data_IF_278539098404
#
_entry.id   IF_278539098404
#
_cell.length_a   1.000
_cell.length_b   1.000
_cell.length_c   1.000
_cell.angle_alpha   90.00
_cell.angle_beta   90.00
_cell.angle_gamma   90.00
#
_symmetry.space_group_name_H-M   'P 1'
#
loop_
_entity.id
_entity.type
_entity.pdbx_description
1 polymer ?
#
# COMPACT_ATOMS: atom_id res chain seq x y z
N UNK A 1 -17.58 4.34 21.34
CA UNK A 1 -16.61 3.58 22.57
C UNK A 1 -17.68 2.13 22.67
N UNK A 2 -16.86 1.26 23.17
CA UNK A 2 -17.21 0.22 22.75
C UNK A 2 -16.41 -0.13 23.96
N UNK A 3 -17.16 -0.54 25.08
CA UNK A 3 -16.73 -1.10 26.52
C UNK A 3 -16.08 -0.34 27.28
N UNK A 4 -14.88 -0.32 27.84
CA UNK A 4 -13.64 0.18 28.63
C UNK A 4 -12.50 0.18 27.43
N UNK A 5 -12.08 -0.74 27.10
CA UNK A 5 -11.05 -0.67 26.24
C UNK A 5 -10.75 -0.04 25.02
N UNK A 6 -12.28 0.19 23.89
CA UNK A 6 -12.33 0.32 22.45
C UNK A 6 -12.80 1.70 22.61
N UNK A 7 -12.33 2.77 21.78
CA UNK A 7 -12.85 3.57 20.90
C UNK A 7 -13.30 3.23 19.95
N UNK A 8 -13.72 3.13 19.29
CA UNK A 8 -14.34 2.73 17.65
C UNK A 8 -14.93 3.76 16.87
N UNK A 9 -13.85 4.34 15.93
CA UNK A 9 -14.47 5.41 15.26
C UNK A 9 -14.12 4.80 13.64
N UNK A 10 -15.93 5.29 12.80
CA UNK A 10 -15.85 4.90 11.73
C UNK A 10 -16.02 5.53 10.59
N UNK A 11 -14.74 5.41 9.41
CA UNK A 11 -15.40 6.77 8.27
C UNK A 11 -15.82 6.35 7.26
N UNK A 12 -16.24 7.04 6.42
CA UNK A 12 -17.22 6.84 5.00
C UNK A 12 -16.44 7.39 3.76
N UNK A 13 -15.34 6.64 3.22
CA UNK A 13 -14.64 7.04 2.35
C UNK A 13 -15.15 6.73 1.06
N UNK A 14 -16.10 6.21 0.63
CA UNK A 14 -16.93 6.24 -0.14
C UNK A 14 -18.05 7.10 -0.73
N UNK A 15 -18.28 8.23 0.27
CA UNK A 15 -18.96 9.46 -0.19
C UNK A 15 -18.27 10.11 -0.61
N UNK A 16 -17.19 10.87 -0.16
CA UNK A 16 -16.21 11.51 0.17
C UNK A 16 -14.87 11.34 -0.74
N UNK A 17 -14.59 10.16 -0.92
CA UNK A 17 -13.75 10.23 -2.23
C UNK A 17 -13.39 10.78 -3.56
N UNK A 18 -12.49 11.09 -3.84
CA UNK A 18 -11.69 11.99 -4.82
C UNK A 18 -12.35 11.31 -6.05
N UNK A 19 -12.27 11.44 -7.56
CA UNK A 19 -12.47 10.73 -8.79
C UNK A 19 -10.53 10.12 -8.90
N UNK A 20 -10.32 9.20 -9.46
CA UNK A 20 -9.15 8.60 -9.55
C UNK A 20 -8.58 9.73 -10.63
N UNK A 21 -7.42 10.54 -10.51
CA UNK A 21 -6.57 10.79 -10.86
C UNK A 21 -6.28 10.49 -12.68
N UNK A 22 -5.69 9.14 -12.74
CA UNK A 22 -5.51 8.73 -14.21
C UNK A 22 -7.00 8.42 -14.97
N UNK A 23 -7.92 8.45 -14.30
CA UNK A 23 -9.29 8.59 -15.56
C UNK A 23 -8.83 7.45 -15.98
N UNK A 24 -7.98 6.91 -16.50
CA UNK A 24 -7.44 5.80 -17.40
C UNK A 24 -6.65 6.81 -18.64
N UNK A 25 -6.54 7.70 -18.45
CA UNK A 25 -5.47 8.61 -19.32
C UNK A 25 -3.70 8.87 -19.24
N UNK A 26 -3.41 7.86 -17.46
CA UNK A 26 -2.74 8.27 -17.90
C UNK A 26 -1.49 6.65 -18.13
N UNK A 27 -0.50 6.80 -19.05
CA UNK A 27 0.51 5.49 -19.19
C UNK A 27 0.84 4.54 -17.81
N UNK A 28 0.16 3.55 -17.55
CA UNK A 28 1.04 3.09 -16.39
C UNK A 28 2.26 2.12 -17.37
N UNK A 29 3.35 1.97 -16.43
CA UNK A 29 4.59 1.67 -16.79
C UNK A 29 3.82 -0.07 -16.68
N UNK A 30 5.04 -0.70 -17.39
CA UNK A 30 4.91 -2.53 -18.03
C UNK A 30 4.56 -3.14 -16.78
N UNK A 31 5.19 -2.67 -15.32
CA UNK A 31 5.21 -2.83 -13.95
C UNK A 31 3.39 -2.94 -13.35
N UNK A 32 2.96 -1.83 -13.84
CA UNK A 32 1.85 -1.35 -13.34
C UNK A 32 1.27 -0.41 -11.86
N UNK A 33 2.43 -0.49 -11.51
CA UNK A 33 2.57 1.02 -10.58
C UNK A 33 3.19 2.18 -10.84
N UNK A 34 3.13 3.37 -10.04
CA UNK A 34 4.01 4.59 -11.06
C UNK A 34 5.43 4.77 -10.21
N UNK A 35 6.70 5.66 -10.30
CA UNK A 35 7.51 5.84 -9.03
C UNK A 35 6.65 6.54 -7.54
N UNK A 36 7.05 6.59 -6.64
CA UNK A 36 6.94 7.02 -5.73
C UNK A 36 6.82 8.45 -5.63
N UNK A 37 7.72 9.19 -5.91
CA UNK A 37 7.53 10.80 -6.14
C UNK A 37 6.53 11.39 -7.06
N UNK A 38 6.16 10.53 -8.30
CA UNK A 38 5.15 11.14 -9.30
C UNK A 38 3.94 10.73 -8.74
N UNK A 39 4.02 9.59 -7.82
CA UNK A 39 2.15 9.18 -7.11
C UNK A 39 2.03 9.99 -6.08
N UNK A 40 3.39 10.84 -5.69
CA UNK A 40 2.90 11.97 -4.27
C UNK A 40 2.34 12.82 -4.95
N UNK A 41 2.84 13.53 -5.54
CA UNK A 41 3.26 14.72 -7.05
C UNK A 41 1.21 14.30 -7.38
N UNK A 42 0.45 13.64 -8.18
CA UNK A 42 -0.29 13.05 -8.83
C UNK A 42 -1.39 13.16 -7.50
N UNK A 43 -1.58 12.81 -6.41
CA UNK A 43 -2.24 12.77 -5.14
C UNK A 43 -2.23 13.95 -4.86
N UNK A 44 -1.11 14.55 -4.46
CA UNK A 44 -1.01 16.02 -3.87
C UNK A 44 -1.38 17.24 -4.79
N UNK A 45 -1.60 17.04 -6.03
CA UNK A 45 -2.15 17.61 -7.17
C UNK A 45 -1.11 19.46 -6.84
N UNK A 46 -2.01 20.38 -7.09
CA UNK A 46 -1.55 21.99 -6.67
C UNK A 46 -0.83 21.80 -5.36
N UNK A 47 -1.09 21.03 -4.41
CA UNK A 47 -0.61 21.41 -3.06
C UNK A 47 0.64 20.40 -3.12
N UNK A 48 1.01 20.10 -3.81
CA UNK A 48 2.42 18.93 -3.99
C UNK A 48 3.27 20.38 -3.29
N UNK A 49 4.49 19.66 -2.30
CA UNK A 49 5.79 19.91 -1.54
C UNK A 49 6.27 20.76 -3.04
N UNK A 50 6.97 21.96 -2.87
CA UNK A 50 7.68 22.89 -4.05
C UNK A 50 6.54 23.02 -5.46
N UNK A 51 5.56 22.49 -5.29
CA UNK A 51 4.42 23.09 -6.33
C UNK A 51 4.41 21.78 -7.53
N UNK A 52 3.21 21.93 -8.18
CA UNK A 52 2.59 20.77 -9.11
C UNK A 52 3.44 20.98 -10.37
N UNK A 53 4.33 20.47 -10.46
CA UNK A 53 5.18 20.48 -11.95
C UNK A 53 4.02 20.12 -12.97
N UNK A 54 4.39 20.91 -14.15
CA UNK A 54 3.33 20.30 -15.65
C UNK A 54 3.45 19.69 -16.14
N UNK A 55 4.41 18.50 -16.08
CA UNK A 55 4.98 17.35 -16.39
C UNK A 55 5.84 16.61 -15.53
N UNK A 56 5.33 15.32 -15.62
CA UNK A 56 6.01 14.16 -14.56
C UNK A 56 7.37 14.07 -16.02
N UNK A 57 7.96 13.13 -14.77
CA UNK A 57 9.72 12.61 -15.78
C UNK A 57 8.94 10.66 -15.37
N UNK A 58 9.40 9.89 -16.57
CA UNK A 58 9.41 8.61 -16.02
C UNK A 58 10.27 7.68 -17.21
N UNK A 59 11.58 7.86 -16.39
CA UNK A 59 12.93 7.58 -17.35
C UNK A 59 12.97 9.10 -18.56
N UNK A 60 13.21 8.40 -19.81
CA UNK A 60 13.28 9.64 -20.92
C UNK A 60 11.91 9.98 -21.29
N UNK A 61 10.66 9.74 -21.22
CA UNK A 61 9.87 10.02 -21.27
C UNK A 61 9.22 11.46 -20.68
N UNK A 62 8.68 12.66 -20.70
CA UNK A 62 7.74 13.61 -19.99
C UNK A 62 6.52 13.25 -20.54
N UNK A 63 4.91 13.58 -19.17
CA UNK A 63 4.19 13.22 -19.32
C UNK A 63 3.37 14.78 -18.55
N UNK A 64 2.20 15.31 -19.64
CA UNK A 64 1.58 15.85 -18.98
C UNK A 64 0.88 15.52 -17.48
N UNK A 65 1.00 16.81 -16.39
CA UNK A 65 0.24 16.17 -14.93
C UNK A 65 -0.76 16.59 -14.68
N UNK A 66 -2.10 15.81 -15.19
CA UNK A 66 -3.03 16.09 -15.26
C UNK A 66 -3.93 16.74 -13.74
N UNK A 67 -3.00 16.98 -12.84
CA UNK A 67 -3.20 17.39 -11.59
C UNK A 67 -2.42 18.47 -11.00
N UNK A 68 -1.98 19.19 -12.07
CA UNK A 68 -0.98 20.28 -11.76
C UNK A 68 -1.73 21.57 -10.85
N UNK A 69 -3.40 21.59 -11.09
CA UNK A 69 -4.17 22.41 -10.80
C UNK A 69 -5.24 21.97 -10.28
N UNK A 70 -5.66 20.57 -10.23
CA UNK A 70 -6.02 20.07 -9.35
C UNK A 70 -5.76 19.98 -8.06
N UNK A 71 -7.19 19.90 -6.62
CA UNK A 71 -6.84 20.26 -5.53
C UNK A 71 -5.83 18.62 -5.26
N UNK A 72 -5.24 18.44 -4.17
CA UNK A 72 -4.99 17.35 -3.40
C UNK A 72 -6.35 16.27 -3.13
N UNK A 73 -6.12 14.94 -3.56
CA UNK A 73 -6.61 13.69 -3.68
C UNK A 73 -7.44 13.66 -2.17
N UNK A 74 -8.77 13.60 -2.37
CA UNK A 74 -9.39 13.75 -0.96
C UNK A 74 -9.90 12.00 -0.75
N UNK A 75 -10.09 11.45 0.41
CA UNK A 75 -10.27 10.36 1.19
C UNK A 75 -11.46 10.14 2.30
N UNK A 76 -11.28 11.24 2.78
CA UNK A 76 -12.26 11.46 3.87
C UNK A 76 -12.94 12.55 3.77
N UNK A 77 -12.79 13.97 3.41
CA UNK A 77 -12.86 15.20 2.41
C UNK A 77 -12.71 15.71 3.89
N UNK A 78 -12.92 17.40 3.86
CA UNK A 78 -12.47 18.30 4.76
C UNK A 78 -13.18 18.30 6.20
N UNK A 79 -14.39 18.14 6.37
CA UNK A 79 -15.54 17.89 7.13
C UNK A 79 -15.15 16.61 8.09
N UNK A 80 -15.37 15.50 7.38
CA UNK A 80 -15.32 14.27 8.14
C UNK A 80 -13.54 14.51 8.45
N UNK A 81 -12.64 14.48 7.34
CA UNK A 81 -11.32 14.71 8.28
C UNK A 81 -11.56 15.78 9.68
N UNK A 82 -11.68 16.95 9.69
CA UNK A 82 -12.07 17.61 11.07
C UNK A 82 -12.49 16.83 11.82
N UNK A 83 -13.54 16.19 11.62
CA UNK A 83 -14.86 15.09 12.88
C UNK A 83 -13.56 14.29 13.16
N UNK A 84 -12.61 13.25 12.36
CA UNK A 84 -11.94 12.13 12.57
C UNK A 84 -10.76 12.53 13.64
N UNK A 85 -10.15 13.73 13.39
CA UNK A 85 -8.97 13.97 14.00
C UNK A 85 -9.29 14.71 15.55
N UNK A 86 -10.47 14.99 15.73
CA UNK A 86 -11.63 15.73 16.97
C UNK A 86 -11.65 14.23 17.53
N UNK A 87 -12.05 13.09 17.61
CA UNK A 87 -12.67 12.13 17.51
C UNK A 87 -11.40 11.48 18.55
N UNK A 88 -10.45 11.29 17.63
CA UNK A 88 -9.40 11.06 17.89
C UNK A 88 -8.76 10.92 18.74
N UNK A 89 -8.27 12.60 18.81
CA UNK A 89 -7.96 13.61 19.99
C UNK A 89 -8.71 13.28 21.85
N UNK A 90 -10.11 13.22 21.30
CA UNK A 90 -10.84 12.63 22.36
C UNK A 90 -10.98 11.01 22.76
N UNK A 91 -10.54 10.52 21.95
CA UNK A 91 -10.58 9.08 22.40
C UNK A 91 -9.79 8.87 23.77
N UNK A 92 -10.49 7.80 24.72
CA UNK A 92 -9.87 8.07 26.22
C UNK A 92 -9.31 6.04 26.22
N UNK A 93 -9.99 5.90 25.71
CA UNK A 93 -9.97 4.07 25.71
C UNK A 93 -8.33 3.65 25.42
N UNK A 94 -7.98 2.92 25.92
CA UNK A 94 -6.47 2.32 25.33
C UNK A 94 -6.24 1.89 24.16
N UNK A 95 -7.35 1.32 22.88
CA UNK A 95 -6.99 1.27 21.79
C UNK A 95 -8.22 2.32 21.34
N UNK A 96 -7.73 2.75 20.20
CA UNK A 96 -8.38 3.81 19.37
C UNK A 96 -8.23 2.83 18.06
N UNK A 97 -9.81 1.79 17.49
CA UNK A 97 -10.43 1.76 16.31
C UNK A 97 -10.91 2.34 15.38
N UNK A 98 -9.68 2.40 14.35
CA UNK A 98 -9.99 2.95 13.20
C UNK A 98 -10.46 2.00 11.95
N UNK A 99 -12.31 2.72 12.06
CA UNK A 99 -12.57 1.06 10.92
C UNK A 99 -13.14 2.15 9.38
N UNK A 100 -12.00 1.50 8.09
CA UNK A 100 -12.13 2.00 7.33
C UNK A 100 -12.25 0.95 5.98
N UNK A 101 -12.71 1.92 5.56
CA UNK A 101 -13.18 0.81 3.90
C UNK A 101 -12.07 0.51 3.15
N UNK A 102 -10.62 1.20 2.82
CA UNK A 102 -10.12 0.80 2.13
C UNK A 102 -8.46 1.24 2.94
N UNK A 103 -7.59 0.11 2.80
CA UNK A 103 -6.79 0.16 4.13
C UNK A 103 -5.10 1.12 3.22
N UNK A 104 -4.55 1.89 4.73
CA UNK A 104 -3.58 2.87 4.50
C UNK A 104 -2.86 2.65 4.38
N UNK A 105 -2.05 0.91 4.47
CA UNK A 105 -0.85 -0.41 4.10
C UNK A 105 -0.29 0.59 2.97
N UNK A 106 0.48 1.03 2.45
CA UNK A 106 1.29 1.51 1.19
C UNK A 106 1.56 0.04 0.53
N UNK A 107 0.68 -0.05 -0.79
CA UNK A 107 1.29 -1.45 -1.90
C UNK A 107 2.58 -1.41 -2.48
N UNK A 108 3.65 -1.22 -1.90
CA UNK A 108 5.03 -1.37 -2.72
C UNK A 108 5.77 -2.06 -2.94
N UNK A 109 6.61 -1.80 -4.20
CA UNK A 109 7.70 -2.86 -4.76
C UNK A 109 8.80 -2.19 -4.88
N UNK A 110 9.79 -3.17 -5.08
CA UNK A 110 11.59 -2.55 -5.26
C UNK A 110 11.73 -2.66 -6.49
N UNK A 111 11.04 -2.25 -7.66
CA UNK A 111 11.41 -2.27 -9.78
C UNK A 111 12.90 -1.83 -10.02
N UNK A 112 13.41 -0.98 -8.94
CA UNK A 112 15.03 -0.19 -9.23
C UNK A 112 15.79 -1.69 -9.18
N UNK A 113 15.26 -2.86 -8.48
CA UNK A 113 16.57 -3.56 -7.93
C UNK A 113 16.18 -5.15 -8.86
N UNK A 114 15.39 -4.77 -10.11
CA UNK A 114 15.51 -5.67 -11.39
C UNK A 114 16.76 -5.81 -11.81
N UNK A 115 17.10 -6.93 -12.39
CA UNK A 115 17.83 -7.36 -12.83
C UNK A 115 17.80 -6.75 -14.17
N UNK A 116 19.07 -6.61 -15.00
CA UNK A 116 19.67 -5.90 -16.32
C UNK A 116 18.19 -6.35 -17.50
N UNK A 117 18.19 -7.51 -17.45
CA UNK A 117 16.84 -7.90 -18.33
C UNK A 117 15.98 -7.38 -18.19
N UNK A 118 15.16 -6.73 -17.08
CA UNK A 118 14.09 -6.24 -16.73
C UNK A 118 13.77 -4.93 -16.28
N UNK A 119 15.26 -4.19 -16.48
CA UNK A 119 15.14 -2.79 -16.54
C UNK A 119 14.37 -1.88 -17.13
N UNK A 120 14.38 -2.42 -18.75
CA UNK A 120 13.51 -1.21 -19.69
C UNK A 120 12.09 -1.38 -18.73
N UNK A 121 12.03 -2.15 -18.21
CA UNK A 121 9.99 -2.45 -17.61
C UNK A 121 10.07 -1.47 -16.35
N UNK A 122 11.32 -0.97 -15.97
CA UNK A 122 10.93 0.23 -14.75
C UNK A 122 12.26 1.29 -15.17
N UNK A 123 11.71 2.18 -15.73
CA UNK A 123 13.10 3.32 -16.31
C UNK A 123 13.18 4.40 -15.29
N UNK A 124 12.86 3.76 -13.83
CA UNK A 124 13.22 4.81 -12.51
C UNK A 124 14.17 4.32 -11.59
N UNK A 125 14.83 4.94 -10.71
CA UNK A 125 15.33 4.53 -9.67
C UNK A 125 14.62 4.62 -8.28
N UNK A 126 13.24 5.09 -8.39
CA UNK A 126 12.35 4.84 -7.28
C UNK A 126 11.94 3.15 -7.20
N UNK A 127 11.04 3.11 -5.70
CA UNK A 127 10.31 2.48 -5.51
C UNK A 127 9.06 2.57 -6.36
N UNK A 128 8.04 1.73 -6.51
CA UNK A 128 7.12 1.63 -7.49
C UNK A 128 6.00 1.62 -6.26
N UNK A 129 4.83 1.92 -6.27
CA UNK A 129 3.32 2.32 -5.84
C UNK A 129 2.11 1.63 -6.48
N UNK A 130 1.50 1.11 -6.15
CA UNK A 130 0.45 0.32 -6.66
C UNK A 130 -0.93 0.87 -6.75
N UNK A 131 -1.18 1.58 -5.51
CA UNK A 131 -2.34 2.07 -5.04
C UNK A 131 -2.68 3.59 -4.56
N UNK A 132 -3.23 4.41 -4.43
CA UNK A 132 -3.68 5.47 -4.28
C UNK A 132 -3.43 5.46 -2.86
N UNK A 133 -2.65 6.54 -2.30
CA UNK A 133 -2.18 6.52 -0.77
C UNK A 133 -3.14 7.17 -0.36
N UNK A 134 -3.48 8.75 -0.87
CA UNK A 134 -4.13 9.64 -0.22
C UNK A 134 -3.13 10.04 0.50
N UNK A 135 -1.85 10.42 -0.10
CA UNK A 135 -0.72 10.98 0.78
C UNK A 135 -0.81 12.17 1.45
N UNK A 136 -1.43 13.24 0.93
CA UNK A 136 -1.68 14.24 1.77
C UNK A 136 -2.55 14.58 3.13
N UNK A 137 -3.65 12.92 3.05
CA UNK A 137 -4.56 13.38 4.15
C UNK A 137 -3.95 11.95 5.11
N UNK A 138 -3.25 10.83 4.69
CA UNK A 138 -2.48 9.87 5.30
C UNK A 138 -1.65 11.11 6.34
N UNK A 139 -0.70 11.66 5.57
CA UNK A 139 0.59 12.59 6.33
C UNK A 139 -0.25 13.77 7.58
N UNK A 140 -1.60 13.91 7.30
CA UNK A 140 -2.02 15.05 8.17
C UNK A 140 -2.17 14.05 9.33
N UNK A 141 -3.09 12.81 9.31
CA UNK A 141 -3.38 11.47 10.04
C UNK A 141 -2.14 11.23 11.59
N UNK A 142 -1.42 10.46 10.13
CA UNK A 142 -0.37 9.82 10.81
C UNK A 142 0.71 11.30 11.62
N UNK A 143 0.52 12.24 10.71
CA UNK A 143 1.75 13.64 11.44
C UNK A 143 0.66 13.82 12.74
N UNK A 144 -0.12 13.69 12.69
CA UNK A 144 -0.93 14.00 14.14
C UNK A 144 -0.79 13.13 15.02
N UNK A 145 -1.34 12.01 15.25
CA UNK A 145 -0.67 11.02 15.61
C UNK A 145 0.31 10.74 16.43
N UNK A 146 1.94 11.24 15.54
CA UNK A 146 2.91 10.96 15.96
C UNK A 146 3.15 12.05 16.72
N UNK A 147 3.02 13.41 16.29
CA UNK A 147 3.44 14.64 16.89
C UNK A 147 2.14 15.21 18.54
N UNK A 148 1.05 14.52 18.27
CA UNK A 148 0.03 14.82 19.19
C UNK A 148 0.63 13.51 20.85
N UNK A 149 1.14 12.68 20.15
CA UNK A 149 1.28 11.38 21.07
C UNK A 149 0.35 10.60 20.95
N UNK A 150 -0.47 10.54 20.14
CA UNK A 150 -1.54 9.28 20.24
C UNK A 150 -1.43 8.06 20.21
N UNK A 151 -1.41 7.04 21.11
CA UNK A 151 -1.01 6.19 21.16
C UNK A 151 -2.13 4.86 21.47
N UNK A 152 -2.16 3.59 20.75
CA UNK A 152 -3.04 2.69 20.52
C UNK A 152 -4.02 2.65 19.39
N UNK A 153 -3.41 3.44 18.37
CA UNK A 153 -3.89 3.51 17.26
C UNK A 153 -4.27 1.94 16.41
N UNK A 154 -5.00 1.62 16.57
CA UNK A 154 -5.39 0.59 15.34
C UNK A 154 -6.35 0.31 14.39
N UNK A 155 -5.77 0.13 12.89
CA UNK A 155 -7.01 0.49 12.00
C UNK A 155 -7.40 -0.70 11.44
N UNK A 156 -8.56 -0.80 11.13
CA UNK A 156 -8.90 -2.42 10.57
C UNK A 156 -9.67 -1.79 9.48
N UNK A 157 -9.42 -2.58 8.18
CA UNK A 157 -9.67 -2.20 6.54
C UNK A 157 -10.01 -3.63 5.82
N UNK A 158 -10.40 -3.44 4.31
CA UNK A 158 -10.49 -4.38 3.36
C UNK A 158 -9.84 -3.83 2.17
N UNK A 159 -10.98 -4.07 1.33
CA UNK A 159 -11.13 -3.80 -0.46
C UNK A 159 -9.68 -4.31 -0.67
N UNK A 160 -8.86 -4.32 -0.61
CA UNK A 160 -7.39 -4.89 -1.35
C UNK A 160 -7.77 -5.95 -2.04
N UNK A 161 -8.77 -6.98 -1.53
CA UNK A 161 -9.10 -8.74 -1.78
C UNK A 161 -7.57 -9.24 -1.50
N UNK A 162 -7.31 -9.23 -0.36
CA UNK A 162 -5.83 -9.39 0.23
C UNK A 162 -5.85 -9.51 1.72
N UNK A 163 -4.53 -10.15 2.66
CA UNK A 163 -4.79 -10.38 3.63
C UNK A 163 -3.65 -9.21 4.37
N UNK A 164 -3.73 -8.75 5.22
CA UNK A 164 -2.03 -7.51 5.33
C UNK A 164 -2.37 -6.83 7.07
N UNK A 165 -1.08 -7.29 6.88
CA UNK A 165 -0.63 -6.68 8.50
C UNK A 165 0.28 -5.86 8.82
N UNK A 166 0.72 -5.17 9.07
CA UNK A 166 1.49 -3.91 9.29
C UNK A 166 1.63 -2.80 10.39
N UNK A 167 2.48 -1.68 9.89
CA UNK A 167 2.38 -0.47 10.57
C UNK A 167 2.13 0.46 9.62
N UNK A 168 1.65 1.74 9.78
CA UNK A 168 1.13 2.71 9.13
C UNK A 168 2.00 4.03 9.74
N UNK A 169 2.42 4.72 8.85
CA UNK A 169 3.41 5.49 8.88
C UNK A 169 3.27 6.19 7.70
N UNK A 170 3.80 8.00 8.26
CA UNK A 170 3.24 9.12 7.36
C UNK A 170 4.66 8.45 6.18
N UNK A 171 6.19 8.71 6.38
CA UNK A 171 6.66 7.73 5.12
C UNK A 171 7.15 6.85 5.39
N UNK A 172 8.13 6.37 4.35
CA UNK A 172 8.61 5.06 4.22
C UNK A 172 10.36 5.33 3.92
N UNK A 173 11.34 4.45 4.02
CA UNK A 173 12.39 4.19 3.60
C UNK A 173 12.77 4.54 1.76
N UNK A 174 13.82 5.38 1.28
CA UNK A 174 14.74 6.13 1.98
C UNK A 174 14.18 7.37 3.13
N UNK A 175 13.26 7.51 3.26
CA UNK A 175 12.33 8.52 3.89
C UNK A 175 12.72 8.04 5.49
N UNK A 176 12.32 8.72 6.47
CA UNK A 176 12.01 8.39 8.25
C UNK A 176 10.67 7.32 7.67
N UNK A 177 10.62 6.47 8.89
CA UNK A 177 9.88 5.39 9.12
C UNK A 177 9.49 5.25 10.62
N UNK A 178 8.94 5.61 10.83
CA UNK A 178 8.01 6.26 11.99
C UNK A 178 6.53 5.80 12.47
N UNK A 179 6.31 4.22 12.58
CA UNK A 179 5.38 3.35 13.20
C UNK A 179 4.36 4.17 14.15
N UNK A 180 2.87 4.67 13.51
CA UNK A 180 1.95 5.27 14.55
C UNK A 180 1.03 4.77 15.03
N UNK A 181 0.83 3.17 14.61
CA UNK A 181 -0.09 2.41 15.06
C UNK A 181 0.39 0.49 14.57
N UNK A 182 -1.07 0.12 14.06
CA UNK A 182 -0.93 -1.30 13.43
C UNK A 182 -1.83 -0.96 12.37
N UNK A 183 -2.12 -2.03 11.14
CA UNK A 183 -3.09 -2.43 10.72
C UNK A 183 -3.73 -3.51 9.82
N UNK A 184 -4.78 -4.12 10.68
CA UNK A 184 -5.08 -5.73 9.41
C UNK A 184 -6.04 -4.86 8.49
N UNK A 185 -5.85 -4.68 7.41
CA UNK A 185 -6.43 -5.46 6.07
C UNK A 185 -7.05 -7.00 5.81
N UNK A 186 -8.32 -6.71 5.87
CA UNK A 186 -9.18 -8.37 5.47
C UNK A 186 -9.42 -8.68 4.31
N UNK A 187 -9.03 -9.27 3.75
CA UNK A 187 -9.23 -10.25 2.26
C UNK A 187 -10.91 -11.02 2.41
N UNK A 188 -11.63 -11.69 1.63
CA UNK A 188 -12.75 -11.64 1.40
C UNK A 188 -13.18 -13.13 1.48
N UNK A 189 -14.08 -13.18 1.93
CA UNK A 189 -14.34 -14.84 2.31
C UNK A 189 -15.09 -15.64 1.26
N UNK A 190 -15.48 -14.56 0.21
CA UNK A 190 -16.04 -15.17 -1.02
C UNK A 190 -15.54 -14.76 -2.74
N UNK A 191 -14.85 -13.62 -2.59
CA UNK A 191 -14.59 -13.01 -3.96
C UNK A 191 -13.34 -13.20 -3.93
N UNK A 192 -12.70 -13.72 -5.49
CA UNK A 192 -11.98 -13.76 -5.73
C UNK A 192 -10.45 -13.24 -5.24
N UNK A 193 -9.65 -13.42 -4.90
CA UNK A 193 -8.64 -12.94 -4.55
C UNK A 193 -7.86 -11.97 -5.53
N UNK A 194 -6.90 -10.93 -4.84
CA UNK A 194 -6.08 -10.64 -6.36
C UNK A 194 -5.09 -11.62 -6.97
N UNK A 195 -4.01 -12.30 -5.77
CA UNK A 195 -3.27 -13.48 -6.52
C UNK A 195 -4.37 -14.26 -7.11
N UNK A 196 -5.14 -15.15 -6.93
CA UNK A 196 -6.11 -15.92 -7.75
C UNK A 196 -6.14 -15.32 -9.47
N UNK A 197 -6.45 -13.88 -9.45
CA UNK A 197 -6.78 -13.32 -10.71
C UNK A 197 -5.46 -13.44 -11.67
N UNK A 198 -4.28 -13.44 -10.66
CA UNK A 198 -3.00 -13.55 -11.77
C UNK A 198 -3.06 -14.50 -12.06
N UNK A 199 -2.71 -15.82 -11.28
CA UNK A 199 -2.76 -16.89 -11.31
C UNK A 199 -3.61 -17.70 -12.06
N UNK A 200 -4.72 -16.90 -12.83
CA UNK A 200 -5.56 -17.64 -13.88
C UNK A 200 -5.14 -17.04 -15.02
N UNK A 201 -5.09 -15.60 -14.94
CA UNK A 201 -4.58 -14.41 -16.16
C UNK A 201 -3.55 -14.03 -16.49
N UNK A 202 -2.87 -14.16 -15.73
CA UNK A 202 -1.37 -13.27 -15.69
C UNK A 202 -0.55 -14.61 -17.22
N UNK A 203 -0.38 -13.77 -18.66
CA UNK A 203 0.50 -14.60 -19.79
C UNK A 203 1.87 -15.43 -19.24
N UNK A 204 1.78 -16.49 -19.68
CA UNK A 204 2.76 -17.43 -19.69
C UNK A 204 4.65 -16.73 -20.18
N UNK A 205 3.81 -16.22 -20.86
CA UNK A 205 5.19 -15.28 -21.69
C UNK A 205 5.53 -14.36 -21.35
N UNK A 206 4.75 -13.73 -20.48
CA UNK A 206 4.94 -12.21 -20.02
C UNK A 206 6.19 -12.02 -19.26
N UNK A 207 6.94 -11.65 -19.04
CA UNK A 207 8.59 -11.23 -18.63
C UNK A 207 8.62 -11.02 -17.18
N UNK A 208 7.72 -10.34 -17.25
CA UNK A 208 7.20 -9.86 -15.37
C UNK A 208 6.29 -11.23 -14.78
N UNK A 209 6.18 -11.83 -15.43
CA UNK A 209 5.55 -13.40 -14.65
C UNK A 209 6.19 -13.37 -13.12
N UNK A 210 7.30 -13.96 -12.78
CA UNK A 210 7.99 -14.27 -12.05
C UNK A 210 7.72 -13.40 -10.67
N UNK A 211 7.33 -12.59 -10.91
CA UNK A 211 6.85 -11.37 -9.82
C UNK A 211 5.71 -11.96 -8.94
N UNK A 212 4.44 -12.33 -9.96
CA UNK A 212 3.29 -12.42 -9.93
C UNK A 212 2.99 -13.89 -9.58
N UNK A 213 3.49 -14.97 -10.31
CA UNK A 213 3.52 -16.26 -10.75
C UNK A 213 4.57 -17.08 -10.22
N UNK A 214 4.77 -18.47 -9.34
CA UNK A 214 5.43 -19.30 -9.07
C UNK A 214 5.42 -20.30 -10.06
N UNK A 215 6.09 -20.48 -10.74
CA UNK A 215 6.05 -21.82 -11.70
C UNK A 215 6.57 -22.90 -11.63
N UNK A 216 5.75 -23.97 -10.62
CA UNK A 216 6.82 -25.29 -9.66
C UNK A 216 7.20 -25.79 -10.80
N UNK A 217 8.51 -26.96 -10.90
CA UNK A 217 8.93 -28.11 -11.81
C UNK A 217 8.01 -29.02 -11.70
N UNK A 218 6.77 -29.01 -10.79
CA UNK A 218 5.86 -30.18 -10.31
C UNK A 218 5.00 -29.78 -11.47
N UNK A 219 4.60 -28.69 -11.71
CA UNK A 219 3.56 -28.14 -13.05
C UNK A 219 2.74 -27.35 -11.86
N UNK A 220 2.54 -27.29 -10.47
CA UNK A 220 1.86 -26.61 -9.90
C UNK A 220 2.39 -25.20 -9.62
N UNK A 221 0.83 -24.14 -9.54
CA UNK A 221 1.74 -22.83 -9.08
C UNK A 221 1.13 -22.15 -7.94
N UNK A 222 2.11 -21.25 -7.87
CA UNK A 222 2.19 -20.70 -6.81
C UNK A 222 1.57 -18.74 -6.80
N UNK A 223 1.19 -18.75 -5.87
CA UNK A 223 1.28 -16.66 -6.13
C UNK A 223 2.94 -15.86 -5.60
N UNK A 224 4.09 -15.47 -6.39
CA UNK A 224 4.37 -15.14 -5.90
C UNK A 224 5.01 -13.45 -5.50
N UNK A 225 3.51 -13.04 -5.52
CA UNK A 225 3.10 -11.85 -5.39
C UNK A 225 3.57 -11.24 -4.21
N UNK A 226 2.51 -12.55 -2.86
CA UNK A 226 3.20 -11.69 -1.61
C UNK A 226 4.56 -11.54 -1.40
N UNK A 227 5.74 -12.14 -1.81
CA UNK A 227 6.79 -12.58 -1.95
C UNK A 227 7.57 -11.44 -2.45
N UNK A 228 6.96 -10.74 -3.50
CA UNK A 228 7.55 -9.84 -4.15
C UNK A 228 7.28 -8.36 -3.48
N UNK A 229 5.85 -8.41 -3.00
CA UNK A 229 5.30 -7.41 -2.22
C UNK A 229 6.57 -7.27 -0.61
N UNK A 230 6.64 -8.61 -0.01
CA UNK A 230 7.25 -8.55 1.80
C UNK A 230 8.44 -8.03 1.15
N UNK A 231 9.18 -8.83 0.07
CA UNK A 231 10.56 -9.47 -0.05
C UNK A 231 11.53 -8.33 -0.97
N UNK A 232 10.92 -8.62 -1.96
CA UNK A 232 11.42 -7.37 -3.01
C UNK A 232 11.57 -8.39 -4.40
N UNK A 233 11.73 -8.13 -5.34
CA UNK A 233 11.76 -8.45 -7.10
C UNK A 233 13.06 -9.64 -6.57
N UNK A 234 14.11 -9.56 -6.19
CA UNK A 234 15.19 -10.11 -5.86
C UNK A 234 15.22 -11.60 -5.45
N UNK A 235 14.11 -11.85 -4.24
CA UNK A 235 13.33 -12.58 -3.42
C UNK A 235 12.43 -13.50 -4.53
N UNK A 236 11.61 -12.76 -4.98
CA UNK A 236 10.86 -13.36 -6.11
C UNK A 236 11.30 -14.30 -7.45
N UNK A 237 12.51 -13.77 -7.66
CA UNK A 237 13.85 -14.33 -8.41
C UNK A 237 14.50 -15.61 -8.05
N UNK A 238 14.30 -14.78 -6.86
CA UNK A 238 15.45 -16.28 -5.81
C UNK A 238 14.47 -17.86 -5.67
N UNK A 239 13.10 -17.58 -4.95
CA UNK A 239 12.11 -18.16 -5.04
C UNK A 239 11.81 -19.25 -6.86
N UNK A 240 11.62 -17.94 -7.79
CA UNK A 240 11.33 -18.80 -8.93
C UNK A 240 12.49 -19.80 -9.38
N UNK A 241 14.12 -19.41 -9.17
CA UNK A 241 15.34 -20.23 -9.12
C UNK A 241 15.59 -21.30 -8.51
N UNK A 242 15.40 -21.47 -6.94
CA UNK A 242 15.51 -22.41 -6.39
C UNK A 242 14.00 -23.16 -6.03
N UNK A 243 12.91 -22.58 -5.58
CA UNK A 243 12.16 -23.33 -5.30
C UNK A 243 12.07 -23.26 -3.78
N UNK A 244 13.03 -22.64 -3.19
CA UNK A 244 13.08 -22.70 -2.02
C UNK A 244 12.87 -21.11 -1.36
N UNK A 245 11.82 -21.09 -0.27
CA UNK A 245 11.16 -20.20 0.49
C UNK A 245 12.05 -19.46 1.59
N UNK A 246 13.36 -20.12 1.91
CA UNK A 246 14.73 -19.64 2.82
C UNK A 246 15.38 -19.10 2.04
N UNK A 247 15.89 -19.66 1.34
CA UNK A 247 16.82 -18.67 -0.35
C UNK A 247 15.79 -17.68 -0.73
N UNK A 248 14.30 -17.43 -1.10
CA UNK A 248 13.96 -16.32 -0.95
C UNK A 248 13.64 -15.13 -0.29
N UNK A 249 13.72 -15.16 0.97
CA UNK A 249 13.80 -14.66 2.43
C UNK A 249 15.44 -14.08 2.80
N UNK A 250 16.18 -14.85 2.16
CA UNK A 250 17.88 -14.70 2.52
C UNK A 250 18.26 -13.48 1.22
N UNK A 251 17.60 -13.60 0.04
CA UNK A 251 17.22 -12.56 -1.00
C UNK A 251 16.86 -11.13 -0.42
N UNK A 252 16.08 -11.11 0.43
CA UNK A 252 15.14 -9.80 0.50
C UNK A 252 15.43 -8.76 0.51
N UNK A 253 14.82 -7.56 -0.10
CA UNK A 253 15.59 -5.90 0.34
C UNK A 253 14.61 -5.41 1.37
N UNK A 254 15.45 -5.11 2.90
CA UNK A 254 15.29 -4.46 4.14
C UNK A 254 14.24 -3.76 4.20
N UNK A 255 14.77 -2.94 2.61
CA UNK A 255 14.12 -1.32 2.65
C UNK A 255 12.80 -1.08 1.86
N UNK A 256 12.82 -2.38 1.02
CA UNK A 256 11.02 -2.72 0.23
C UNK A 256 10.16 -1.86 1.11
N UNK A 257 9.72 -2.95 2.00
CA UNK A 257 8.50 -2.98 2.59
C UNK A 257 8.34 -3.34 4.31
N UNK A 258 9.10 -2.05 4.72
CA UNK A 258 10.10 -1.94 6.49
C UNK A 258 7.99 -2.46 7.13
N UNK A 259 7.27 -1.80 6.42
CA UNK A 259 6.34 -1.54 7.22
C UNK A 259 4.77 -2.61 7.29
N UNK A 260 5.58 -4.08 6.62
CA UNK A 260 4.97 -4.76 6.47
C UNK A 260 5.41 -6.16 6.93
N UNK A 261 4.32 -6.63 7.78
CA UNK A 261 4.87 -7.99 8.67
C UNK A 261 4.29 -9.18 7.79
N UNK A 262 3.31 -8.83 7.16
CA UNK A 262 2.33 -10.15 6.79
C UNK A 262 1.37 -9.73 5.41
N UNK A 263 1.49 -10.41 4.25
CA UNK A 263 0.78 -10.45 3.29
C UNK A 263 0.56 -11.53 2.60
N UNK A 264 -0.70 -11.63 2.26
CA UNK A 264 -1.56 -13.23 1.65
C UNK A 264 -2.10 -12.23 0.55
N UNK A 265 -1.65 -11.98 -1.03
CA UNK A 265 -2.63 -11.92 -1.72
C UNK A 265 -3.42 -13.36 -2.09
N UNK A 266 -3.57 -14.12 -1.99
CA UNK A 266 -4.08 -15.41 -2.55
C UNK A 266 -5.49 -16.02 -1.62
N UNK A 267 -5.42 -15.60 0.06
CA UNK A 267 -5.82 -15.86 0.95
C UNK A 267 -7.55 -15.99 0.68
N UNK A 268 -8.68 -16.62 1.42
CA UNK A 268 -9.81 -16.29 1.94
C UNK A 268 -10.49 -16.40 3.60
N UNK A 269 -11.27 -15.48 4.49
CA UNK A 269 -11.39 -15.69 5.51
C UNK A 269 -11.77 -14.27 5.82
N UNK A 270 -11.30 -14.43 7.08
CA UNK A 270 -11.63 -12.89 7.57
C UNK A 270 -10.83 -13.00 9.50
N UNK A 271 -10.72 -11.64 9.65
CA UNK A 271 -9.40 -11.03 10.72
C UNK A 271 -10.33 -10.55 11.89
N UNK A 272 -10.01 -11.43 13.10
CA UNK A 272 -10.81 -11.72 14.52
C UNK A 272 -9.23 -10.25 15.30
N UNK A 273 -10.20 -9.03 15.59
CA UNK A 273 -9.18 -8.78 16.66
C UNK A 273 -10.01 -8.91 18.02
N UNK A 274 -8.85 -8.85 19.14
CA UNK A 274 -9.37 -9.09 20.42
C UNK A 274 -8.43 -8.11 20.96
N UNK A 275 -9.26 -7.45 22.44
CA UNK A 275 -8.74 -6.12 22.49
C UNK A 275 -8.76 -6.67 24.04
N UNK A 276 -7.83 -6.31 25.21
CA UNK A 276 -7.62 -6.17 26.46
C UNK A 276 -7.27 -5.00 27.00
N UNK A 277 -6.83 -4.48 28.10
CA UNK A 277 -6.29 -3.22 28.41
C UNK A 277 -5.44 -3.55 27.88
N UNK A 278 -3.90 -4.22 27.88
CA UNK A 278 -2.58 -4.48 27.28
C UNK A 278 -2.43 -4.81 25.97
N UNK A 279 -3.12 -5.43 25.50
CA UNK A 279 -3.38 -6.41 24.45
C UNK A 279 -4.60 -5.93 23.32
N UNK A 280 -3.84 -5.63 21.71
CA UNK A 280 -4.81 -6.09 21.10
C UNK A 280 -4.87 -7.26 20.11
#
# INVERSE_FOLDING_TARGET
RFGKNIDMILTDNRSFQSAPYDGGTLPLPDFGAFPELANDILEAGREAPGGAPATLRFGDKEIPNPQANEPAQAYLGVEQMKWFKEKLRAAKAPWKIWGHSFGTLTWRTDPQNLPDEFKATWPSTEYGVFSRSYVVEHAEIFGMVRDEGITGLAIVAGDKHSFWAGYPSETLPPRAFEPVGVEFITGSISQQGSAEVQLLTFPKDNPLRPFYVHDRKDGTKLHAWSTTILHGVKSALALRDTDDPAKARAARNPLASPHLNFVDMGGYGYTTVRASADEL
#
